data_IF_076165253797
#
_entry.id   IF_076165253797
#
_cell.length_a   1.000
_cell.length_b   1.000
_cell.length_c   1.000
_cell.angle_alpha   90.00
_cell.angle_beta   90.00
_cell.angle_gamma   90.00
#
_symmetry.space_group_name_H-M   'P 1'
#
loop_
_entity.id
_entity.type
_entity.pdbx_description
1 polymer ?
#
# COMPACT_ATOMS: atom_id res chain seq x y z
N UNK A 1 7.09 -5.59 0.26
CA UNK A 1 6.06 -6.05 1.16
C UNK A 1 5.28 -5.09 1.64
N UNK A 2 3.94 -4.82 1.28
CA UNK A 2 3.25 -4.10 1.91
C UNK A 2 2.65 -4.17 3.75
N UNK A 3 2.14 -5.54 3.76
CA UNK A 3 2.02 -5.18 5.03
C UNK A 3 2.41 -6.83 5.69
N UNK A 4 3.66 -7.12 6.42
CA UNK A 4 4.47 -7.84 5.81
C UNK A 4 3.75 -8.83 7.52
N UNK A 5 3.34 -8.33 8.84
CA UNK A 5 3.27 -8.53 10.52
C UNK A 5 1.92 -7.93 10.96
N UNK A 6 0.48 -7.86 10.07
CA UNK A 6 -0.10 -7.14 10.89
C UNK A 6 -0.96 -8.34 11.24
N UNK A 7 -0.97 -8.27 13.33
CA UNK A 7 -1.68 -9.52 13.73
C UNK A 7 -3.40 -9.17 12.98
N UNK A 8 -3.71 -10.39 13.54
CA UNK A 8 -5.28 -10.61 12.85
C UNK A 8 -6.16 -9.95 13.71
N UNK A 9 -5.42 -9.45 15.10
CA UNK A 9 -6.41 -8.52 16.00
C UNK A 9 -6.77 -6.92 14.87
N UNK A 10 -5.95 -6.53 14.05
CA UNK A 10 -5.90 -5.67 13.59
C UNK A 10 -6.54 -5.83 12.17
N UNK A 11 -8.12 -5.63 11.95
CA UNK A 11 -8.77 -5.62 10.73
C UNK A 11 -8.81 -4.31 10.01
N UNK A 12 -8.24 -3.21 10.02
CA UNK A 12 -8.50 -2.13 9.72
C UNK A 12 -7.18 -1.12 10.24
N UNK A 13 -6.08 -0.87 9.00
CA UNK A 13 -4.49 -0.49 9.43
C UNK A 13 -4.85 0.26 8.15
N UNK A 14 -4.19 1.29 8.26
CA UNK A 14 -3.81 2.83 7.25
C UNK A 14 -2.31 3.11 7.53
N UNK A 15 -1.75 3.29 6.33
CA UNK A 15 -0.43 4.09 6.85
C UNK A 15 -0.61 5.26 5.46
N UNK A 16 0.32 6.42 5.42
CA UNK A 16 0.46 7.11 4.48
C UNK A 16 1.77 7.81 4.36
N UNK A 17 2.50 7.58 2.94
CA UNK A 17 3.70 7.79 2.53
C UNK A 17 4.85 7.42 3.36
N UNK A 18 5.06 6.07 3.86
CA UNK A 18 6.19 5.20 4.93
C UNK A 18 7.18 5.24 3.22
N UNK A 19 8.49 5.66 3.50
CA UNK A 19 9.67 5.59 2.35
C UNK A 19 10.51 3.81 3.09
N UNK A 20 10.65 3.57 1.61
CA UNK A 20 11.00 1.83 1.62
C UNK A 20 12.20 2.09 0.90
N UNK A 21 13.06 1.07 0.71
CA UNK A 21 14.35 1.21 -0.07
C UNK A 21 14.11 1.10 -1.58
N UNK A 22 14.96 1.32 -2.59
CA UNK A 22 14.60 2.27 -3.62
C UNK A 22 14.09 3.86 -3.69
N UNK A 23 14.03 3.85 -2.69
CA UNK A 23 13.39 5.36 -2.24
C UNK A 23 11.57 5.31 -3.54
N UNK A 24 10.73 4.22 -2.73
CA UNK A 24 9.79 4.17 -2.84
C UNK A 24 8.60 4.96 -1.80
N UNK A 25 7.74 6.38 -2.10
CA UNK A 25 6.67 6.45 -0.85
C UNK A 25 5.66 5.73 -1.30
N UNK A 26 5.55 5.07 -0.18
CA UNK A 26 4.06 3.80 -0.17
C UNK A 26 2.95 4.33 0.67
N UNK A 27 1.78 4.35 0.86
CA UNK A 27 0.27 4.49 1.48
C UNK A 27 -0.59 3.57 0.72
N UNK A 28 -1.16 2.87 2.12
CA UNK A 28 -1.81 1.78 1.87
C UNK A 28 -2.82 1.37 2.52
N UNK A 29 -4.14 1.01 2.77
CA UNK A 29 -5.67 0.97 3.63
C UNK A 29 -5.29 -0.43 3.19
N UNK A 30 -6.07 -1.17 4.53
CA UNK A 30 -6.56 -2.54 4.46
C UNK A 30 -7.65 -2.22 5.59
N UNK A 31 -9.23 -3.25 5.30
CA UNK A 31 -10.07 -2.79 5.63
C UNK A 31 -10.37 -4.47 6.20
N UNK A 32 -11.24 -4.58 7.27
CA UNK A 32 -11.91 -6.09 7.31
C UNK A 32 -10.84 -7.30 7.30
N UNK A 33 -9.72 -7.15 7.46
CA UNK A 33 -8.06 -7.76 7.54
C UNK A 33 -7.67 -8.29 5.68
N UNK A 34 -8.47 -7.02 4.80
CA UNK A 34 -8.24 -6.99 3.60
C UNK A 34 -7.66 -5.78 3.22
N UNK A 35 -6.32 -6.12 2.07
CA UNK A 35 -5.68 -4.53 1.20
C UNK A 35 -6.68 -3.90 0.56
N UNK A 36 -6.99 -2.66 0.84
CA UNK A 36 -8.65 -2.08 -0.27
C UNK A 36 -7.34 -1.92 -1.16
N UNK A 37 -6.49 -1.03 -1.09
CA UNK A 37 -4.92 0.01 -2.09
C UNK A 37 -4.09 -0.28 -1.90
N UNK A 38 -3.14 0.25 -2.52
CA UNK A 38 -1.81 0.64 -2.24
C UNK A 38 -1.42 1.46 -3.03
N UNK A 39 -0.85 2.77 -2.94
CA UNK A 39 -0.46 4.08 -3.94
C UNK A 39 1.40 3.58 -3.48
N UNK A 40 1.90 3.99 -4.40
CA UNK A 40 3.51 3.77 -4.86
C UNK A 40 3.87 4.74 -5.61
N UNK A 41 4.65 5.87 -5.07
CA UNK A 41 5.37 6.77 -6.03
C UNK A 41 6.96 6.48 -6.05
N UNK A 42 7.31 6.14 -6.85
CA UNK A 42 8.88 6.36 -7.10
C UNK A 42 9.91 7.01 -7.06
N UNK A 43 10.62 8.16 -5.98
CA UNK A 43 11.64 9.18 -6.60
C UNK A 43 12.74 8.99 -7.23
N UNK A 44 13.08 7.97 -7.23
CA UNK A 44 14.51 7.47 -8.27
C UNK A 44 14.68 7.00 -9.08
N UNK A 45 13.39 6.12 -9.25
CA UNK A 45 13.04 5.25 -10.70
C UNK A 45 13.68 3.88 -10.58
N UNK A 46 14.53 3.30 -9.48
CA UNK A 46 14.54 2.25 -9.13
C UNK A 46 13.42 0.84 -9.62
N UNK A 47 13.93 -0.05 -10.14
CA UNK A 47 13.31 -1.24 -10.23
C UNK A 47 12.35 -1.48 -9.01
N UNK A 48 10.88 -1.51 -9.52
CA UNK A 48 9.75 -1.55 -8.55
C UNK A 48 9.21 -3.05 -8.19
N UNK A 49 9.51 -3.95 -7.44
CA UNK A 49 9.26 -4.98 -7.10
C UNK A 49 8.30 -5.00 -5.93
N UNK A 50 7.33 -5.30 -5.81
CA UNK A 50 6.02 -5.83 -4.50
C UNK A 50 5.29 -6.49 -4.35
N UNK A 51 4.94 -6.81 -3.06
CA UNK A 51 4.39 -7.82 -3.06
C UNK A 51 3.14 -7.19 -2.05
N UNK A 52 2.00 -8.00 -2.59
CA UNK A 52 0.68 -7.93 -1.87
C UNK A 52 -0.38 -9.15 -1.19
N UNK A 53 -0.96 -9.06 -0.91
CA UNK A 53 -2.23 -10.32 -0.49
C UNK A 53 -3.42 -9.64 -0.89
N UNK A 54 -3.26 -8.42 -2.22
CA UNK A 54 -4.64 -8.52 -2.90
C UNK A 54 -4.84 -9.60 -4.19
N UNK A 55 -6.05 -10.21 -3.80
CA UNK A 55 -6.26 -11.47 -4.75
C UNK A 55 -6.65 -10.42 -6.53
N UNK A 56 -6.14 -11.00 -7.67
CA UNK A 56 -6.69 -10.45 -8.72
C UNK A 56 -6.68 -9.10 -8.89
N UNK A 57 -5.24 -7.91 -8.15
CA UNK A 57 -5.20 -6.49 -8.58
C UNK A 57 -5.09 -6.06 -10.06
N UNK A 58 -6.10 -4.70 -9.71
CA UNK A 58 -5.95 -4.13 -11.09
C UNK A 58 -4.99 -3.01 -10.58
N UNK A 59 -4.47 -2.18 -11.68
CA UNK A 59 -3.17 -1.46 -11.54
C UNK A 59 -3.69 -0.46 -12.43
N UNK A 60 -3.70 0.97 -11.83
CA UNK A 60 -4.24 2.58 -12.74
C UNK A 60 -2.84 3.58 -12.15
N UNK A 61 -2.44 4.46 -13.33
CA UNK A 61 -1.92 5.39 -13.23
C UNK A 61 -1.86 6.33 -14.24
N UNK A 62 -1.02 7.29 -14.26
CA UNK A 62 -1.35 8.25 -15.75
C UNK A 62 -0.94 7.74 -16.55
N UNK A 63 -0.10 6.27 -17.23
CA UNK A 63 0.06 5.30 -18.34
C UNK A 63 -0.68 4.19 -17.81
N UNK A 64 -0.27 3.68 -19.12
CA UNK A 64 -0.06 2.03 -19.19
C UNK A 64 1.19 1.52 -18.34
N UNK A 65 1.63 0.42 -17.52
CA UNK A 65 2.91 -0.25 -16.88
C UNK A 65 3.08 -1.28 -17.53
N UNK A 66 3.93 -1.48 -18.09
CA UNK A 66 4.86 -2.96 -17.77
C UNK A 66 4.42 -4.00 -16.72
N UNK A 67 3.40 -4.50 -16.24
CA UNK A 67 3.35 -5.13 -14.89
C UNK A 67 3.53 -6.73 -15.20
N UNK A 68 4.77 -7.54 -14.64
CA UNK A 68 4.82 -8.79 -14.57
C UNK A 68 4.73 -9.44 -13.09
N UNK A 69 4.10 -10.96 -13.68
CA UNK A 69 3.69 -11.36 -12.27
C UNK A 69 5.28 -12.26 -12.24
N UNK A 70 5.87 -11.96 -11.19
CA UNK A 70 6.85 -12.83 -10.66
C UNK A 70 6.98 -14.05 -10.02
N UNK A 71 5.57 -14.12 -9.17
CA UNK A 71 5.14 -15.25 -7.80
C UNK A 71 4.22 -15.16 -7.35
N UNK A 72 2.98 -15.88 -6.86
CA UNK A 72 2.00 -15.60 -6.05
C UNK A 72 2.26 -13.99 -5.35
N UNK A 73 1.38 -13.07 -5.62
CA UNK A 73 1.60 -12.06 -4.67
C UNK A 73 2.71 -11.10 -5.42
N UNK A 74 3.60 -11.14 -6.07
CA UNK A 74 4.79 -10.51 -6.58
C UNK A 74 4.65 -10.19 -7.88
N UNK A 75 4.65 -8.28 -7.76
CA UNK A 75 4.68 -8.22 -9.03
C UNK A 75 5.85 -6.84 -9.32
N UNK A 76 6.49 -6.97 -10.50
CA UNK A 76 7.43 -6.30 -11.00
C UNK A 76 6.87 -4.96 -11.35
N UNK A 77 6.89 -3.67 -11.95
CA UNK A 77 6.17 -2.86 -12.27
C UNK A 77 7.63 -1.71 -12.91
N UNK A 78 7.42 -1.17 -14.25
CA UNK A 78 8.07 -0.03 -14.98
C UNK A 78 7.95 1.22 -14.94
N UNK A 79 8.13 1.40 -13.08
CA UNK A 79 7.67 2.78 -12.58
C UNK A 79 8.78 3.56 -12.41
N UNK A 80 8.85 4.85 -13.16
CA UNK A 80 9.79 5.23 -13.55
C UNK A 80 9.69 6.83 -12.47
N UNK A 81 10.77 7.29 -12.24
CA UNK A 81 11.20 8.46 -10.78
C UNK A 81 10.24 9.37 -11.73
N UNK A 82 9.49 9.36 -10.36
CA UNK A 82 8.22 10.89 -10.40
C UNK A 82 6.74 10.45 -10.70
N UNK A 83 7.08 8.77 -11.19
CA UNK A 83 5.78 8.18 -11.74
C UNK A 83 5.03 7.66 -10.41
N UNK A 84 3.67 7.23 -10.38
CA UNK A 84 2.72 6.43 -9.35
C UNK A 84 2.29 5.79 -9.63
N UNK A 85 1.58 4.67 -8.99
CA UNK A 85 0.98 3.82 -9.49
C UNK A 85 -0.55 3.22 -8.44
N UNK A 86 -1.58 2.97 -8.40
CA UNK A 86 -2.61 2.65 -7.51
C UNK A 86 -2.85 1.14 -7.64
N UNK A 87 -3.03 0.22 -6.73
CA UNK A 87 -2.77 -1.39 -6.90
C UNK A 87 -4.06 -1.38 -6.06
N UNK A 88 -5.12 -2.07 -6.85
CA UNK A 88 -6.72 -2.74 -5.57
C UNK A 88 -7.11 -3.61 -6.11
N UNK A 89 -8.13 -4.10 -5.77
CA UNK A 89 -8.39 -5.47 -6.54
C UNK A 89 -9.57 -5.61 -7.26
N UNK A 90 -9.47 -6.43 -8.29
CA UNK A 90 -10.43 -6.15 -9.54
C UNK A 90 -11.99 -5.90 -8.77
N UNK A 91 -12.80 -5.45 -9.85
CA UNK A 91 -14.46 -5.05 -9.44
C UNK A 91 -14.77 -4.35 -8.03
N UNK A 92 -13.57 -3.39 -7.46
CA UNK A 92 -13.95 -2.11 -6.11
C UNK A 92 -13.62 -1.16 -6.82
N UNK A 93 -13.83 -0.52 -6.24
CA UNK A 93 -13.57 1.23 -6.17
C UNK A 93 -13.36 1.80 -4.86
N UNK A 94 -12.15 2.07 -4.49
CA UNK A 94 -12.05 2.17 -2.82
C UNK A 94 -11.98 3.54 -3.32
N UNK A 95 -12.27 4.34 -2.34
CA UNK A 95 -11.96 5.79 -1.89
C UNK A 95 -10.78 6.67 -2.40
N UNK A 96 -9.47 5.21 -2.21
CA UNK A 96 -7.99 6.09 -2.03
C UNK A 96 -7.68 6.91 -1.09
N UNK A 97 -8.45 7.32 -0.37
CA UNK A 97 -8.44 8.13 1.03
C UNK A 97 -7.92 7.18 2.20
N UNK A 98 -6.52 7.81 2.52
CA UNK A 98 -5.94 7.39 3.61
C UNK A 98 -6.31 8.94 5.50
N UNK A 99 -7.22 7.35 5.59
CA UNK A 99 -7.83 8.59 6.81
C UNK A 99 -7.66 7.71 8.58
N UNK A 100 -7.38 8.25 9.33
CA UNK A 100 -6.95 7.66 10.47
C UNK A 100 -8.66 6.97 10.85
N UNK A 101 -8.30 5.89 11.85
CA UNK A 101 -9.23 5.08 11.64
C UNK A 101 -9.80 4.84 13.52
N UNK A 102 -10.85 5.39 13.52
CA UNK A 102 -11.93 5.14 14.75
C UNK A 102 -11.20 4.05 15.63
N UNK A 103 -11.20 4.25 16.87
CA UNK A 103 -10.50 2.87 18.08
C UNK A 103 -11.08 4.04 19.38
N UNK A 104 -11.45 3.31 19.94
CA UNK A 104 -11.53 3.31 21.82
C UNK A 104 -11.16 3.67 22.40
N UNK A 105 -9.16 3.39 21.85
CA UNK A 105 -8.27 4.11 23.11
C UNK A 105 -7.23 4.61 22.44
N UNK A 106 -6.67 5.62 22.44
CA UNK A 106 -5.44 6.24 21.91
C UNK A 106 -3.95 6.30 22.72
N UNK A 107 -3.44 5.24 22.74
CA UNK A 107 -1.92 5.07 23.18
C UNK A 107 -1.17 6.43 22.59
N UNK A 108 -0.57 7.32 23.46
CA UNK A 108 0.28 8.35 22.92
C UNK A 108 1.34 7.81 23.33
N UNK A 109 2.57 7.49 22.09
CA UNK A 109 3.87 7.26 22.59
C UNK A 109 4.52 8.31 22.96
N UNK A 110 5.06 8.25 24.07
CA UNK A 110 6.18 9.39 24.79
C UNK A 110 5.28 10.24 25.47
N UNK A 111 3.90 10.05 25.90
CA UNK A 111 2.95 11.01 26.24
C UNK A 111 2.85 10.56 27.98
N UNK A 112 2.98 11.13 29.17
CA UNK A 112 2.50 10.63 30.23
C UNK A 112 1.04 10.64 30.20
N UNK A 113 0.60 9.66 30.89
CA UNK A 113 -0.76 10.06 31.35
C UNK A 113 -0.78 11.09 31.86
N UNK A 114 -1.67 11.87 32.36
CA UNK A 114 -1.89 12.85 33.14
C UNK A 114 -2.89 12.73 34.30
#
# INVERSE_FOLDING_TARGET
>A
RIFPAVPDAWQDVAYSGLRTEGAFKVSASRKQGKTEFVHIKSLAGEPCIVMTDISNPVFTGKRDFIIKSVDNGIYQIDLKKGEEIIMYPKGTSPDFSISPISHMSQNYFGKKAK
#
